data_IF_923111962913
#
_entry.id   IF_923111962913
#
_cell.length_a   1.000
_cell.length_b   1.000
_cell.length_c   1.000
_cell.angle_alpha   90.00
_cell.angle_beta   90.00
_cell.angle_gamma   90.00
#
_symmetry.space_group_name_H-M   'P 1'
#
loop_
_entity.id
_entity.type
_entity.pdbx_description
1 polymer ?
#
# COMPACT_ATOMS: atom_id res chain seq x y z
N UNK A 1 13.78 18.70 -4.36
CA UNK A 1 12.81 17.54 -4.85
C UNK A 1 11.93 17.89 -3.66
N UNK A 2 10.90 17.39 -3.97
CA UNK A 2 10.16 17.85 -2.87
C UNK A 2 9.07 16.51 -2.67
N UNK A 3 8.81 16.02 -1.66
CA UNK A 3 7.80 14.68 -2.08
C UNK A 3 6.93 14.87 -0.90
N UNK A 4 5.73 13.95 -1.12
CA UNK A 4 4.43 14.18 -0.75
C UNK A 4 4.15 12.53 -0.01
N UNK A 5 4.14 12.43 0.88
CA UNK A 5 3.83 11.06 1.34
C UNK A 5 2.26 10.84 2.28
N UNK A 6 1.44 10.04 1.24
CA UNK A 6 0.13 10.21 1.63
C UNK A 6 -0.20 8.82 2.33
N UNK A 7 -0.60 8.81 3.69
CA UNK A 7 -0.95 7.86 4.56
C UNK A 7 -2.58 7.71 4.49
N UNK A 8 -2.94 6.65 4.51
CA UNK A 8 -4.44 6.11 4.10
C UNK A 8 -4.45 4.49 4.65
N UNK A 9 -5.77 5.11 5.41
CA UNK A 9 -6.49 3.68 6.12
C UNK A 9 -7.26 3.48 7.21
N UNK A 10 -7.09 2.13 8.02
CA UNK A 10 -6.63 2.12 9.43
C UNK A 10 -5.18 2.15 9.67
N UNK A 11 -4.95 2.42 11.32
CA UNK A 11 -3.40 1.90 11.51
C UNK A 11 -3.08 0.40 11.80
N UNK A 12 -4.47 0.01 11.80
CA UNK A 12 -4.41 -1.77 12.30
C UNK A 12 -3.70 -2.23 13.26
N UNK A 13 -4.10 -3.66 13.97
CA UNK A 13 -4.05 -4.17 15.12
C UNK A 13 -2.91 -5.18 14.60
N UNK A 14 -2.88 -5.89 15.91
CA UNK A 14 -2.12 -7.09 16.57
C UNK A 14 -2.89 -8.20 15.60
N UNK A 15 -4.50 -8.38 15.76
CA UNK A 15 -5.26 -9.19 16.06
C UNK A 15 -5.51 -9.47 14.88
N UNK A 16 -5.19 -11.01 13.96
CA UNK A 16 -5.65 -11.93 13.27
C UNK A 16 -5.20 -11.42 11.92
N UNK A 17 -5.89 -12.36 10.97
CA UNK A 17 -5.55 -12.10 9.31
C UNK A 17 -5.62 -10.78 8.85
N UNK A 18 -6.94 -10.06 9.61
CA UNK A 18 -7.55 -8.69 8.94
C UNK A 18 -6.85 -7.35 9.50
N UNK A 19 -5.62 -7.93 10.56
CA UNK A 19 -5.78 -6.68 11.55
C UNK A 19 -6.61 -5.99 12.14
N UNK A 20 -7.91 -6.26 12.82
CA UNK A 20 -8.46 -5.57 13.12
C UNK A 20 -7.77 -5.31 14.26
N UNK A 21 -8.83 -3.89 15.35
CA UNK A 21 -8.51 -3.29 16.06
C UNK A 21 -7.38 -1.70 16.06
N UNK A 22 -7.40 -1.50 16.63
CA UNK A 22 -6.00 -0.22 16.66
C UNK A 22 -4.93 -0.70 17.08
N UNK A 23 -3.44 -0.49 17.30
CA UNK A 23 -2.28 -0.54 18.24
C UNK A 23 -1.55 0.78 18.21
N UNK A 24 -1.10 0.91 19.11
CA UNK A 24 -0.08 1.99 19.06
C UNK A 24 1.30 1.84 18.60
N UNK A 25 1.76 0.28 19.17
CA UNK A 25 3.12 0.01 18.44
C UNK A 25 2.90 -0.78 17.17
N UNK A 26 1.81 -0.91 16.05
CA UNK A 26 1.68 -0.63 15.34
C UNK A 26 2.36 0.50 14.42
N UNK A 27 1.53 1.37 14.93
CA UNK A 27 1.52 2.94 14.67
C UNK A 27 3.41 3.32 14.73
N UNK A 28 3.95 3.09 15.67
CA UNK A 28 5.39 3.60 16.29
C UNK A 28 5.91 2.95 15.41
N UNK A 29 6.00 1.43 15.34
CA UNK A 29 7.00 0.48 14.47
C UNK A 29 6.81 0.94 13.05
N UNK A 30 5.77 1.25 12.19
CA UNK A 30 5.55 1.91 10.99
C UNK A 30 5.94 2.93 10.66
N UNK A 31 6.01 4.25 11.70
CA UNK A 31 6.53 5.20 11.79
C UNK A 31 7.85 5.18 11.65
N UNK A 32 8.72 4.49 12.89
CA UNK A 32 10.06 4.52 12.41
C UNK A 32 10.92 3.90 11.53
N UNK A 33 9.88 2.61 10.79
CA UNK A 33 10.81 2.43 9.33
C UNK A 33 10.78 3.41 8.56
N UNK A 34 9.27 4.30 8.51
CA UNK A 34 9.37 5.27 7.66
C UNK A 34 10.18 6.67 7.68
N UNK A 35 10.38 6.40 8.81
CA UNK A 35 11.23 7.93 8.83
C UNK A 35 12.61 7.54 8.59
N UNK A 36 13.22 6.15 9.11
CA UNK A 36 14.19 5.61 9.33
C UNK A 36 15.12 5.66 7.76
N UNK A 37 14.04 5.45 6.72
CA UNK A 37 14.46 4.62 5.09
C UNK A 37 14.05 5.42 4.30
N UNK A 38 12.87 6.65 4.40
CA UNK A 38 12.56 7.27 3.18
C UNK A 38 12.41 9.05 4.30
N UNK A 39 11.79 9.07 4.84
CA UNK A 39 11.68 10.92 5.62
C UNK A 39 13.19 11.15 5.60
N UNK A 40 14.21 10.80 6.60
CA UNK A 40 15.71 11.71 6.83
C UNK A 40 16.28 11.14 5.41
N UNK A 41 15.65 10.46 4.51
CA UNK A 41 16.72 10.77 3.14
C UNK A 41 15.64 11.29 2.27
N UNK A 42 15.27 12.16 2.25
CA UNK A 42 14.14 13.00 1.78
C UNK A 42 13.97 14.31 2.50
N UNK A 43 13.00 15.56 1.31
CA UNK A 43 12.24 16.29 2.09
C UNK A 43 10.91 15.51 1.54
N UNK A 44 10.35 15.88 2.55
CA UNK A 44 8.69 14.87 2.66
C UNK A 44 7.77 16.05 3.62
N UNK A 45 6.61 16.01 2.87
CA UNK A 45 5.55 16.48 3.85
C UNK A 45 5.05 15.52 3.84
N UNK A 46 4.05 15.57 5.02
CA UNK A 46 3.34 14.43 5.18
C UNK A 46 1.87 14.69 4.96
N UNK A 47 0.81 13.84 4.10
CA UNK A 47 -0.62 14.33 4.29
C UNK A 47 -1.37 12.84 4.85
N UNK A 48 -2.49 12.80 5.82
CA UNK A 48 -2.71 12.02 6.36
C UNK A 48 -4.67 11.61 6.36
N UNK A 49 -5.10 10.64 5.70
CA UNK A 49 -6.87 10.29 6.02
C UNK A 49 -6.80 9.24 6.93
N UNK A 50 -7.62 9.03 7.41
CA UNK A 50 -7.61 7.62 8.62
C UNK A 50 -8.91 7.31 8.94
N UNK A 51 -9.27 6.20 9.15
CA UNK A 51 -10.21 6.01 10.18
C UNK A 51 -10.27 5.80 11.26
N UNK A 52 -8.89 5.48 11.94
CA UNK A 52 -8.84 6.01 13.58
C UNK A 52 -8.51 6.84 14.32
N UNK A 53 -9.81 7.15 14.98
CA UNK A 53 -10.20 8.53 15.19
C UNK A 53 -9.63 8.46 16.66
N UNK A 54 -9.33 7.14 17.31
CA UNK A 54 -9.22 6.86 18.90
C UNK A 54 -7.67 7.24 18.54
N UNK A 55 -6.80 7.18 17.73
CA UNK A 55 -5.26 7.87 17.57
C UNK A 55 -4.73 8.78 16.96
N UNK A 56 -6.43 9.80 16.82
CA UNK A 56 -5.73 10.86 16.41
C UNK A 56 -4.99 11.53 16.94
N UNK A 57 -4.74 12.05 17.74
CA UNK A 57 -3.62 12.77 19.00
C UNK A 57 -2.30 11.73 18.39
N UNK A 58 -1.94 10.55 18.23
CA UNK A 58 -0.40 10.09 18.29
C UNK A 58 -0.37 9.75 16.84
N UNK A 59 -1.21 9.89 16.10
CA UNK A 59 -0.76 10.39 14.25
C UNK A 59 -0.51 11.33 14.51
N UNK A 60 -1.14 12.55 14.80
CA UNK A 60 -1.04 14.08 14.48
C UNK A 60 0.75 14.20 15.52
N UNK A 61 0.46 13.21 16.41
CA UNK A 61 2.35 13.61 17.24
C UNK A 61 3.28 13.15 16.11
N UNK A 62 3.59 11.73 16.21
CA UNK A 62 4.12 11.18 15.18
C UNK A 62 4.51 11.30 13.49
N UNK A 63 3.38 12.39 13.01
CA UNK A 63 3.62 12.16 11.47
C UNK A 63 3.61 13.75 11.39
N UNK A 64 3.42 14.48 12.05
CA UNK A 64 3.10 15.95 11.94
C UNK A 64 2.37 16.80 10.59
N UNK A 65 1.33 16.00 10.23
CA UNK A 65 0.84 16.15 8.86
C UNK A 65 0.66 17.74 8.66
N UNK A 66 0.70 17.84 7.29
CA UNK A 66 0.53 19.08 6.61
C UNK A 66 -0.84 19.37 6.52
N UNK A 67 -1.55 18.55 6.38
CA UNK A 67 -3.40 18.25 6.29
C UNK A 67 -3.75 16.64 6.61
N UNK A 68 -4.94 17.15 7.31
CA UNK A 68 -5.24 15.25 7.54
C UNK A 68 -6.70 15.58 7.74
N UNK A 69 -7.07 14.85 7.79
CA UNK A 69 -8.53 14.07 7.75
C UNK A 69 -8.88 12.79 8.66
N UNK A 70 -9.11 12.74 10.05
CA UNK A 70 -9.23 11.55 10.69
C UNK A 70 -10.67 11.75 11.45
N UNK A 71 -11.15 10.84 10.87
CA UNK A 71 -13.17 10.17 10.43
C UNK A 71 -13.37 9.04 10.91
N UNK A 72 -14.42 8.81 11.65
CA UNK A 72 -15.51 7.83 11.52
C UNK A 72 -14.74 6.71 9.92
N UNK A 73 -15.33 5.70 9.87
CA UNK A 73 -15.00 4.63 8.85
C UNK A 73 -16.65 4.51 8.29
N UNK A 74 -16.34 4.95 7.32
CA UNK A 74 -17.90 5.00 5.97
C UNK A 74 -18.00 3.71 5.96
N UNK A 75 -19.66 3.50 6.27
CA UNK A 75 -19.99 2.22 5.74
C UNK A 75 -21.40 2.31 4.53
N UNK A 76 -20.74 1.46 2.75
CA UNK A 76 -21.26 2.17 1.59
C UNK A 76 -22.24 0.60 1.75
N UNK A 77 -22.22 -0.32 1.39
CA UNK A 77 -22.58 -1.00 1.65
C UNK A 77 -23.60 -2.32 3.00
N UNK A 78 -24.70 -1.65 2.95
CA UNK A 78 -25.29 -2.54 4.32
C UNK A 78 -25.97 -4.54 4.38
N UNK A 79 -25.49 -5.13 3.15
CA UNK A 79 -25.93 -6.15 2.58
C UNK A 79 -24.32 -6.78 3.60
N UNK A 80 -25.29 -7.76 4.57
CA UNK A 80 -24.59 -8.77 5.79
C UNK A 80 -23.22 -9.40 4.79
N UNK A 81 -24.02 -10.15 3.49
CA UNK A 81 -23.21 -11.41 2.89
C UNK A 81 -22.08 -10.77 1.86
N UNK A 82 -22.15 -9.70 1.76
CA UNK A 82 -21.10 -8.89 0.95
C UNK A 82 -20.44 -7.69 1.68
N UNK A 83 -21.33 -6.81 2.78
CA UNK A 83 -20.87 -5.61 3.40
C UNK A 83 -19.58 -5.58 3.21
N UNK A 84 -19.10 -6.60 4.42
CA UNK A 84 -17.78 -6.33 5.26
C UNK A 84 -16.61 -6.31 4.11
N UNK A 85 -16.34 -6.98 3.05
CA UNK A 85 -15.82 -7.28 2.35
C UNK A 85 -15.61 -5.77 1.02
N UNK A 86 -16.55 -5.63 1.02
CA UNK A 86 -16.98 -4.18 -0.20
C UNK A 86 -16.69 -3.26 0.54
N UNK A 87 -17.19 -2.96 2.20
CA UNK A 87 -16.48 -2.03 2.73
C UNK A 87 -14.69 -1.78 3.15
N UNK A 88 -14.34 -3.21 3.01
CA UNK A 88 -13.43 -2.55 3.41
C UNK A 88 -12.55 -2.23 1.51
N UNK A 89 -13.14 -2.71 0.61
CA UNK A 89 -12.31 -2.18 -0.67
C UNK A 89 -12.99 -0.82 -0.59
N UNK A 90 -13.83 -0.26 -0.84
CA UNK A 90 -14.46 0.71 -0.75
C UNK A 90 -13.39 2.00 0.24
N UNK A 91 -13.37 1.34 1.52
CA UNK A 91 -12.95 2.29 2.33
C UNK A 91 -11.14 2.56 2.08
N UNK A 92 -10.94 1.35 1.88
CA UNK A 92 -9.17 1.75 0.75
C UNK A 92 -8.85 2.53 -0.05
N UNK A 93 -9.79 2.73 -1.24
CA UNK A 93 -9.55 3.07 -2.48
C UNK A 93 -10.67 4.89 -2.43
N UNK A 94 -11.33 4.78 -1.23
CA UNK A 94 -12.24 6.60 -0.46
C UNK A 94 -10.56 7.18 0.47
N UNK A 95 -9.91 6.27 0.94
CA UNK A 95 -8.92 6.56 2.44
C UNK A 95 -8.06 7.06 0.95
N UNK A 96 -7.52 6.06 -0.05
CA UNK A 96 -6.27 6.68 -0.62
C UNK A 96 -6.83 8.20 -1.37
N UNK A 97 -8.00 7.99 -2.23
CA UNK A 97 -8.12 9.22 -2.79
C UNK A 97 -8.09 10.50 -1.80
N UNK A 98 -8.80 10.45 -0.85
CA UNK A 98 -8.75 11.55 0.44
C UNK A 98 -7.42 11.78 0.48
N UNK A 99 -6.13 11.00 1.09
CA UNK A 99 -4.93 11.39 1.56
C UNK A 99 -4.39 12.40 0.28
N UNK A 100 -4.47 11.90 -1.53
CA UNK A 100 -3.99 12.49 -2.22
C UNK A 100 -4.57 14.09 -2.81
N UNK A 101 -6.08 14.01 -2.60
CA UNK A 101 -6.61 15.55 -2.16
C UNK A 101 -6.12 16.08 -1.43
N UNK A 102 -5.93 15.77 -0.25
CA UNK A 102 -5.44 17.01 0.75
C UNK A 102 -4.30 17.27 0.05
N UNK A 103 -3.05 16.53 -0.17
CA UNK A 103 -2.22 16.73 -0.98
C UNK A 103 -1.79 17.51 -2.15
N UNK A 104 -2.95 17.37 -3.22
CA UNK A 104 -3.12 18.34 -4.19
C UNK A 104 -3.84 19.71 -3.54
N UNK A 105 -4.88 19.51 -2.50
CA UNK A 105 -5.46 21.28 -2.02
C UNK A 105 -4.12 22.11 -1.21
N UNK A 106 -2.87 21.23 -0.73
CA UNK A 106 -2.08 22.00 -0.60
C UNK A 106 -1.18 22.56 -1.53
N UNK A 107 -1.19 21.71 -2.63
CA UNK A 107 -0.46 22.12 -3.67
C UNK A 107 -0.67 23.36 -4.34
N UNK A 108 -2.58 23.53 -4.33
CA UNK A 108 -3.02 24.52 -4.81
C UNK A 108 -2.61 25.99 -4.00
N UNK A 109 -2.80 25.54 -3.15
CA UNK A 109 -2.72 26.92 -1.86
C UNK A 109 -1.59 27.59 -2.08
N UNK A 110 -0.44 26.51 -2.14
CA UNK A 110 1.18 26.87 -1.99
C UNK A 110 1.40 27.35 -3.21
N UNK A 111 0.98 27.67 -4.31
CA UNK A 111 1.34 27.37 -5.93
C UNK A 111 2.87 26.63 -6.07
N UNK A 112 2.50 25.45 -5.94
CA UNK A 112 3.81 24.43 -6.41
C UNK A 112 3.23 22.94 -6.80
N UNK A 113 3.82 22.01 -7.15
CA UNK A 113 3.73 20.99 -7.52
C UNK A 113 5.30 19.71 -6.79
N UNK A 114 4.64 18.88 -6.24
CA UNK A 114 5.58 17.67 -5.23
C UNK A 114 6.36 16.93 -6.88
N UNK A 115 7.07 16.41 -6.67
CA UNK A 115 8.16 15.84 -7.63
C UNK A 115 8.16 14.85 -7.59
N UNK A 116 6.86 13.77 -6.41
CA UNK A 116 6.55 12.45 -5.83
C UNK A 116 5.96 12.45 -5.28
N UNK A 117 4.80 11.82 -5.56
CA UNK A 117 3.73 11.17 -4.13
C UNK A 117 3.83 9.85 -3.92
N UNK A 118 4.27 9.67 -3.10
CA UNK A 118 4.20 7.99 -2.17
C UNK A 118 3.05 8.24 -1.75
N UNK A 119 1.94 6.89 -2.04
CA UNK A 119 0.90 6.33 -0.84
C UNK A 119 1.02 5.14 -0.18
N UNK A 120 0.99 5.24 1.15
CA UNK A 120 0.78 4.19 1.52
C UNK A 120 0.24 3.81 2.71
N UNK A 121 -0.32 2.75 3.68
CA UNK A 121 -0.92 2.62 5.00
C UNK A 121 0.32 2.68 5.50
N UNK A 122 -0.25 2.61 7.21
CA UNK A 122 0.53 2.52 8.03
C UNK A 122 1.07 1.59 8.72
N UNK A 123 0.35 0.40 8.46
CA UNK A 123 1.23 -1.30 8.95
C UNK A 123 2.04 -1.50 8.33
N UNK A 124 3.00 -0.80 7.97
CA UNK A 124 3.97 -1.31 6.92
C UNK A 124 5.58 -1.12 7.93
N UNK A 125 5.75 -1.80 7.76
CA UNK A 125 7.51 -1.84 7.90
C UNK A 125 8.35 -1.84 6.54
N UNK A 126 8.58 -0.53 6.95
CA UNK A 126 9.34 -0.38 5.45
C UNK A 126 10.91 -0.34 5.88
N UNK A 127 11.96 -1.87 5.05
CA UNK A 127 12.74 -2.14 5.66
C UNK A 127 13.99 -1.46 4.34
N UNK A 128 13.75 -0.88 3.52
CA UNK A 128 14.49 -0.35 2.50
C UNK A 128 15.26 1.25 2.45
N UNK A 129 16.51 1.90 2.05
CA UNK A 129 16.26 2.94 2.17
C UNK A 129 15.63 3.57 0.79
N UNK A 130 14.97 4.62 0.42
CA UNK A 130 14.55 5.05 -0.46
C UNK A 130 15.05 6.69 -1.14
N UNK A 131 16.06 6.99 -1.76
CA UNK A 131 16.20 8.19 -2.71
C UNK A 131 15.49 8.54 -3.62
N UNK A 132 14.27 8.89 -3.74
CA UNK A 132 14.14 9.51 -4.65
C UNK A 132 14.63 10.39 -5.90
N UNK A 133 15.71 10.68 -5.73
CA UNK A 133 16.50 11.39 -6.43
C UNK A 133 16.94 10.30 -7.81
N UNK A 134 17.17 8.85 -7.45
CA UNK A 134 17.29 7.53 -7.92
C UNK A 134 16.12 7.45 -9.31
N UNK A 135 14.86 7.48 -8.66
CA UNK A 135 14.06 7.25 -9.74
C UNK A 135 13.50 7.99 -11.11
N UNK A 136 12.99 7.66 -12.01
CA UNK A 136 12.47 8.19 -12.94
C UNK A 136 11.20 9.09 -12.47
N UNK A 137 11.05 10.04 -12.64
CA UNK A 137 9.57 10.76 -12.44
C UNK A 137 8.56 10.37 -13.29
N UNK A 138 8.45 9.97 -14.46
CA UNK A 138 7.52 9.72 -15.24
C UNK A 138 7.15 8.33 -15.14
N UNK A 139 7.68 7.38 -14.48
CA UNK A 139 7.17 6.08 -13.95
C UNK A 139 6.35 5.95 -12.85
N UNK A 140 5.45 5.18 -13.10
CA UNK A 140 4.53 4.48 -11.56
C UNK A 140 4.77 3.39 -11.17
N UNK A 141 4.92 3.57 -10.03
CA UNK A 141 6.08 2.07 -9.23
C UNK A 141 5.16 1.55 -8.29
N UNK A 142 5.57 0.20 -7.99
CA UNK A 142 4.85 -0.58 -7.51
C UNK A 142 5.23 -1.79 -6.97
N UNK A 143 5.04 -2.56 -5.96
CA UNK A 143 5.60 -3.59 -5.44
C UNK A 143 5.86 -4.87 -6.26
N UNK A 144 7.03 -5.77 -6.24
CA UNK A 144 6.83 -7.13 -7.08
C UNK A 144 5.74 -7.73 -5.86
N UNK A 145 4.53 -8.15 -6.71
CA UNK A 145 3.34 -9.02 -6.01
C UNK A 145 3.98 -10.39 -5.24
N UNK A 146 4.59 -11.21 -5.92
CA UNK A 146 4.89 -12.61 -5.23
C UNK A 146 6.99 -12.66 -5.51
N UNK A 147 7.35 -13.47 -5.03
CA UNK A 147 8.70 -13.82 -5.37
C UNK A 147 8.33 -15.20 -5.34
N UNK A 148 9.05 -16.10 -6.53
CA UNK A 148 8.81 -17.87 -6.58
C UNK A 148 10.74 -17.82 -6.14
N UNK A 149 10.48 -19.07 -4.86
CA UNK A 149 11.50 -19.63 -4.41
C UNK A 149 11.55 -21.47 -4.75
N UNK A 150 12.51 -21.58 -4.97
CA UNK A 150 13.06 -22.75 -5.60
C UNK A 150 13.91 -24.08 -4.42
N UNK A 151 13.34 -24.80 -3.86
CA UNK A 151 14.27 -26.05 -3.16
C UNK A 151 14.43 -27.33 -4.09
N UNK A 152 16.26 -26.63 -4.17
CA UNK A 152 16.74 -28.17 -5.37
C UNK A 152 15.73 -27.83 -6.36
N UNK A 153 15.55 -26.84 -7.01
CA UNK A 153 15.19 -26.84 -8.24
C UNK A 153 13.14 -26.80 -8.09
N UNK A 154 12.44 -27.11 -6.91
CA UNK A 154 10.90 -27.38 -6.68
C UNK A 154 10.34 -26.31 -6.43
N UNK A 155 9.44 -25.31 -6.75
CA UNK A 155 9.28 -24.73 -6.10
C UNK A 155 8.61 -24.83 -5.18
N UNK A 156 8.15 -24.28 -3.86
CA UNK A 156 8.16 -24.21 -2.60
C UNK A 156 7.24 -22.90 -2.61
N UNK A 157 6.21 -22.59 -1.25
CA UNK A 157 5.94 -21.39 -0.80
C UNK A 157 6.94 -20.47 -0.43
N UNK A 158 6.87 -19.10 -0.50
CA UNK A 158 7.60 -18.28 0.53
C UNK A 158 8.15 -19.22 2.03
N UNK A 159 9.42 -18.32 2.04
CA UNK A 159 9.86 -19.16 2.81
C UNK A 159 9.78 -18.30 4.31
N UNK A 160 9.28 -17.19 4.32
CA UNK A 160 8.68 -16.00 5.35
C UNK A 160 7.35 -16.82 5.94
N UNK A 161 6.63 -17.48 5.34
CA UNK A 161 5.77 -17.97 5.51
C UNK A 161 5.53 -19.70 5.98
N UNK A 162 6.55 -20.28 5.47
CA UNK A 162 6.59 -21.53 5.93
C UNK A 162 7.98 -22.26 6.47
N UNK A 163 8.11 -22.77 7.58
CA UNK A 163 9.42 -23.12 7.83
C UNK A 163 9.65 -24.45 6.72
N UNK A 164 10.58 -24.43 6.39
CA UNK A 164 10.88 -25.47 5.50
C UNK A 164 12.24 -26.24 6.67
N UNK A 165 12.09 -27.74 7.13
CA UNK A 165 13.47 -28.22 7.13
C UNK A 165 14.39 -28.30 6.10
N UNK A 166 15.43 -27.28 5.68
CA UNK A 166 16.40 -27.56 4.98
C UNK A 166 17.61 -28.86 5.88
N UNK A 167 17.79 -29.86 4.68
CA UNK A 167 19.08 -30.84 5.11
C UNK A 167 19.84 -30.24 4.50
N UNK A 168 21.32 -30.61 4.76
CA UNK A 168 22.33 -30.36 4.47
C UNK A 168 22.83 -30.74 2.90
N UNK A 169 23.09 -29.91 1.88
CA UNK A 169 23.20 -30.38 0.40
C UNK A 169 21.79 -29.46 -0.04
N UNK A 170 20.77 -29.02 0.58
CA UNK A 170 19.67 -28.43 0.22
C UNK A 170 20.12 -26.59 -0.11
N UNK A 171 19.47 -26.13 -1.47
CA UNK A 171 19.68 -24.83 -1.93
C UNK A 171 18.35 -24.27 -2.38
N UNK A 172 18.15 -22.83 -1.98
CA UNK A 172 17.26 -22.22 -2.21
C UNK A 172 17.67 -21.24 -3.49
N UNK A 173 17.37 -21.32 -4.41
CA UNK A 173 16.93 -20.36 -5.51
C UNK A 173 15.75 -19.11 -5.36
N UNK A 174 15.88 -17.92 -5.67
CA UNK A 174 15.33 -17.07 -5.62
C UNK A 174 14.71 -16.56 -6.67
N UNK A 175 14.28 -17.33 -7.38
CA UNK A 175 13.31 -15.96 -9.03
C UNK A 175 12.99 -14.49 -8.34
N UNK A 176 13.06 -13.61 -9.40
CA UNK A 176 12.74 -12.54 -9.29
C UNK A 176 10.92 -12.45 -9.35
N UNK A 177 10.35 -11.93 -8.78
CA UNK A 177 8.86 -12.04 -8.63
C UNK A 177 7.93 -11.40 -10.39
N UNK A 178 7.06 -11.44 -10.29
CA UNK A 178 6.50 -10.65 -11.99
C UNK A 178 6.00 -9.70 -11.20
N UNK A 179 5.95 -8.53 -12.60
CA UNK A 179 5.70 -6.78 -11.93
C UNK A 179 3.69 -7.52 -11.71
N UNK A 180 3.13 -7.87 -11.98
CA UNK A 180 1.76 -8.94 -11.68
C UNK A 180 1.78 -9.89 -11.90
N UNK A 181 0.90 -10.58 -11.44
CA UNK A 181 -0.03 -11.94 -12.05
C UNK A 181 -1.68 -11.47 -12.35
N UNK A 182 -2.03 -12.84 -12.46
CA UNK A 182 -3.60 -12.47 -12.67
C UNK A 182 -4.46 -11.83 -11.66
N UNK A 183 -3.85 -11.86 -10.26
CA UNK A 183 -4.44 -10.85 -9.66
C UNK A 183 -4.70 -10.16 -9.37
N UNK A 184 -3.43 -9.15 -10.56
CA UNK A 184 -3.01 -7.33 -10.33
C UNK A 184 -2.22 -7.17 -9.59
N UNK A 185 -2.14 -5.85 -9.57
CA UNK A 185 -1.31 -5.26 -8.34
C UNK A 185 -1.37 -5.66 -7.33
N UNK A 186 0.03 -5.38 -6.30
CA UNK A 186 -0.03 -5.13 -5.10
C UNK A 186 -0.77 -3.86 -4.40
N UNK A 187 -1.31 -4.02 -3.80
CA UNK A 187 -2.33 -2.57 -3.01
C UNK A 187 -1.62 -1.85 -1.81
N UNK A 188 -0.34 -2.55 -1.17
CA UNK A 188 -0.35 -1.43 0.03
C UNK A 188 0.81 -0.45 -0.29
N UNK A 189 0.97 0.24 -1.73
CA UNK A 189 1.83 1.43 -1.55
C UNK A 189 2.12 1.61 -3.14
N UNK A 190 2.01 2.85 -3.39
CA UNK A 190 2.57 3.39 -4.74
C UNK A 190 3.01 4.40 -4.83
N UNK A 191 4.15 5.17 -6.23
CA UNK A 191 4.88 6.23 -6.02
C UNK A 191 4.76 6.35 -7.85
N UNK A 192 4.33 7.57 -7.61
CA UNK A 192 4.80 8.67 -9.01
C UNK A 192 4.87 10.16 -8.84
N UNK A 193 5.22 10.61 -9.75
CA UNK A 193 4.65 12.20 -10.03
C UNK A 193 3.31 12.38 -9.55
N UNK A 194 3.12 13.51 -9.07
CA UNK A 194 1.99 14.06 -8.88
C UNK A 194 0.47 14.17 -9.32
N UNK A 195 0.79 14.28 -10.88
CA UNK A 195 0.07 14.24 -11.93
C UNK A 195 -0.18 13.09 -11.69
N UNK A 196 0.15 11.90 -12.25
CA UNK A 196 0.14 10.34 -12.06
C UNK A 196 -1.00 9.96 -11.17
N UNK A 197 -0.37 10.52 -9.85
CA UNK A 197 -1.13 9.75 -8.62
C UNK A 197 -2.70 10.80 -8.33
N UNK A 198 -2.54 11.88 -8.91
CA UNK A 198 -3.98 12.20 -8.98
C UNK A 198 -4.91 11.73 -9.99
N UNK A 199 -4.57 11.12 -11.05
CA UNK A 199 -5.13 10.05 -11.83
C UNK A 199 -5.27 8.79 -11.44
N UNK A 200 -4.19 8.41 -10.52
CA UNK A 200 -4.56 6.93 -10.15
C UNK A 200 -5.73 6.77 -8.96
N UNK A 201 -5.37 8.42 -7.92
CA UNK A 201 -6.25 8.06 -7.02
C UNK A 201 -8.01 8.45 -7.49
N UNK A 202 -8.48 8.72 -8.49
CA UNK A 202 -9.53 8.86 -8.90
C UNK A 202 -10.39 7.04 -8.85
N UNK A 203 -9.62 5.87 -8.38
CA UNK A 203 -10.15 4.81 -8.41
C UNK A 203 -11.43 4.91 -7.78
N UNK A 204 -11.76 5.41 -6.36
CA UNK A 204 -13.06 5.12 -5.76
C UNK A 204 -13.98 6.09 -6.75
N UNK A 205 -13.69 7.13 -7.60
CA UNK A 205 -14.96 7.51 -8.16
C UNK A 205 -15.77 6.53 -9.59
N UNK A 206 -14.89 5.54 -9.67
CA UNK A 206 -15.07 4.72 -10.69
C UNK A 206 -15.10 3.25 -9.89
N UNK A 207 -15.72 3.21 -8.71
CA UNK A 207 -15.43 1.80 -8.05
C UNK A 207 -16.72 1.19 -8.87
N UNK A 208 -18.08 1.57 -8.62
CA UNK A 208 -19.75 1.53 -9.07
C UNK A 208 -19.12 0.41 -10.22
N UNK A 209 -18.58 1.43 -11.38
CA UNK A 209 -18.51 0.65 -12.26
C UNK A 209 -17.96 -0.49 -13.02
N UNK A 210 -16.49 -0.02 -11.93
CA UNK A 210 -15.66 -1.31 -12.00
C UNK A 210 -16.22 -2.92 -11.43
N UNK A 211 -17.17 -2.37 -10.28
CA UNK A 211 -17.85 -3.73 -9.75
C UNK A 211 -18.68 -4.27 -10.33
N UNK A 212 -18.66 -4.06 -11.66
CA UNK A 212 -19.98 -4.73 -12.67
C UNK A 212 -19.21 -5.14 -13.91
N UNK A 213 -17.56 -5.18 -13.44
CA UNK A 213 -17.07 -5.74 -14.80
C UNK A 213 -16.55 -7.09 -14.63
N UNK A 214 -16.94 -7.90 -13.33
CA UNK A 214 -16.64 -9.26 -13.63
C UNK A 214 -15.18 -9.67 -13.31
N UNK A 215 -15.06 -10.77 -14.09
CA UNK A 215 -13.65 -11.04 -14.24
C UNK A 215 -12.33 -10.41 -14.32
N UNK A 216 -12.79 -9.08 -14.81
CA UNK A 216 -11.54 -7.84 -15.12
C UNK A 216 -11.10 -7.44 -13.48
N UNK A 217 -11.88 -7.10 -12.90
CA UNK A 217 -11.82 -6.94 -11.20
C UNK A 217 -12.35 -7.64 -9.76
N UNK A 218 -12.89 -8.82 -10.18
CA UNK A 218 -13.23 -9.58 -8.98
C UNK A 218 -12.37 -11.29 -9.35
N UNK A 219 -11.99 -11.47 -8.48
CA UNK A 219 -11.05 -12.88 -8.41
C UNK A 219 -11.70 -13.63 -9.03
N UNK A 220 -10.92 -15.31 -8.75
CA UNK A 220 -11.48 -16.42 -9.26
C UNK A 220 -12.54 -16.58 -8.11
N UNK A 221 -12.84 -16.27 -7.59
CA UNK A 221 -13.72 -16.43 -6.31
C UNK A 221 -15.41 -15.58 -6.52
N UNK A 222 -15.26 -15.24 -7.49
CA UNK A 222 -16.34 -13.90 -8.42
C UNK A 222 -16.08 -12.75 -7.22
N UNK A 223 -15.17 -12.60 -6.33
CA UNK A 223 -15.73 -11.03 -5.51
C UNK A 223 -14.40 -10.09 -6.01
N UNK A 224 -14.95 -9.17 -5.56
CA UNK A 224 -13.94 -7.87 -6.04
C UNK A 224 -12.73 -8.23 -5.38
N UNK A 225 -11.77 -7.64 -6.20
CA UNK A 225 -11.04 -7.70 -5.66
C UNK A 225 -9.69 -6.21 -5.70
N UNK A 226 -8.89 -5.79 -4.65
CA UNK A 226 -8.56 -4.33 -4.64
C UNK A 226 -6.74 -4.71 -5.79
N UNK A 227 -6.28 -5.63 -5.48
CA UNK A 227 -5.16 -5.89 -6.74
C UNK A 227 -6.01 -5.73 -8.14
N UNK A 228 -6.99 -6.15 -8.53
CA UNK A 228 -7.16 -6.30 -9.51
C UNK A 228 -7.82 -4.62 -10.21
N UNK A 229 -8.59 -4.39 -9.59
CA UNK A 229 -8.84 -3.03 -9.42
C UNK A 229 -7.91 -2.37 -9.58
N UNK A 230 -6.34 -1.81 -8.68
CA UNK A 230 -5.49 -0.91 -9.29
C UNK A 230 -5.02 -1.69 -10.57
N UNK A 231 -4.77 -3.00 -10.79
CA UNK A 231 -4.66 -2.98 -12.65
C UNK A 231 -5.76 -2.38 -13.52
N UNK A 232 -6.69 -3.23 -12.90
CA UNK A 232 -7.94 -2.27 -13.90
C UNK A 232 -8.06 -0.89 -14.32
N UNK A 233 -7.60 -0.12 -12.89
CA UNK A 233 -7.62 1.39 -13.00
C UNK A 233 -6.70 1.94 -13.86
N UNK A 234 -5.53 1.65 -13.43
CA UNK A 234 -3.83 1.92 -13.50
C UNK A 234 -3.83 2.03 -15.32
N UNK A 235 -4.67 0.52 -15.90
CA UNK A 235 -4.96 0.77 -17.63
C UNK A 235 -5.70 1.92 -18.09
N UNK A 236 -7.08 1.73 -17.43
CA UNK A 236 -8.26 3.08 -17.87
C UNK A 236 -7.72 4.37 -17.84
N UNK A 237 -6.83 4.92 -16.73
CA UNK A 237 -6.18 6.34 -16.95
C UNK A 237 -4.96 6.20 -17.95
N UNK A 238 -4.52 5.21 -18.77
CA UNK A 238 -3.26 5.31 -19.38
C UNK A 238 -1.90 5.34 -18.35
N UNK A 239 -2.18 4.80 -17.30
CA UNK A 239 -0.46 4.99 -16.94
C UNK A 239 0.30 3.47 -16.92
N UNK A 240 -0.53 2.22 -17.77
CA UNK A 240 0.61 0.88 -17.93
C UNK A 240 1.50 1.12 -18.22
N UNK A 241 2.21 1.75 -19.01
CA UNK A 241 2.91 2.20 -19.82
C UNK A 241 3.98 2.42 -19.16
N UNK A 242 3.89 3.17 -18.11
CA UNK A 242 4.42 3.34 -17.10
C UNK A 242 4.90 2.91 -16.12
N UNK A 243 4.35 1.58 -15.92
CA UNK A 243 4.51 0.66 -14.67
C UNK A 243 5.97 0.34 -14.41
N UNK A 244 6.74 -0.01 -13.26
CA UNK A 244 7.81 -0.41 -13.03
C UNK A 244 7.78 -0.87 -11.55
N UNK A 245 8.26 -2.22 -11.56
CA UNK A 245 8.47 -2.62 -10.16
C UNK A 245 9.61 -2.68 -9.30
N UNK A 246 9.85 -2.39 -8.20
CA UNK A 246 10.76 -1.83 -7.71
C UNK A 246 10.31 -2.63 -5.97
N UNK A 247 10.91 -3.08 -5.28
CA UNK A 247 10.73 -3.46 -3.76
C UNK A 247 10.26 -4.37 -3.51
N UNK A 248 10.45 -5.91 -3.09
CA UNK A 248 9.98 -7.20 -2.85
C UNK A 248 8.77 -7.28 -1.17
N UNK A 249 7.96 -7.47 -1.80
CA UNK A 249 6.78 -8.04 -0.14
C UNK A 249 7.72 -8.68 0.64
N UNK A 250 7.57 -8.59 1.58
CA UNK A 250 8.08 -9.47 3.09
C UNK A 250 9.67 -9.01 3.02
N UNK A 251 10.24 -8.39 2.19
CA UNK A 251 11.74 -8.41 2.47
C UNK A 251 11.94 -7.39 1.98
N UNK A 252 11.26 -6.07 1.36
CA UNK A 252 11.49 -4.88 1.79
C UNK A 252 10.64 -4.18 2.63
N UNK A 253 9.20 -4.60 2.42
CA UNK A 253 8.20 -4.24 3.23
C UNK A 253 6.93 -5.27 3.93
N UNK A 254 7.32 -5.70 4.46
CA UNK A 254 6.37 -6.34 5.38
C UNK A 254 5.03 -5.93 6.26
N UNK A 255 4.75 -6.49 5.85
CA UNK A 255 3.13 -5.99 7.04
C UNK A 255 3.49 -5.96 8.43
N UNK A 256 3.60 -5.27 9.39
CA UNK A 256 4.11 -5.37 11.29
C UNK A 256 3.53 -6.59 11.54
N UNK A 257 1.91 -6.74 11.33
CA UNK A 257 1.33 -7.54 12.07
C UNK A 257 1.57 -9.24 11.67
N UNK A 258 2.35 -9.09 10.73
CA UNK A 258 2.87 -10.85 9.79
C UNK A 258 4.12 -10.92 10.42
N UNK A 259 4.80 -9.41 10.13
CA UNK A 259 6.44 -9.54 10.48
C UNK A 259 6.39 -9.43 12.00
N UNK A 260 5.97 -9.17 12.45
CA UNK A 260 6.90 -8.57 13.84
C UNK A 260 6.11 -10.00 14.77
N UNK A 261 5.28 -10.57 14.65
CA UNK A 261 4.88 -11.75 15.65
C UNK A 261 5.40 -13.16 14.55
N UNK A 262 5.96 -13.19 13.77
CA UNK A 262 6.93 -14.06 13.11
C UNK A 262 8.23 -14.24 13.52
N UNK A 263 8.96 -12.78 13.54
CA UNK A 263 10.11 -13.01 14.10
C UNK A 263 10.60 -12.88 15.75
N UNK A 264 9.53 -12.65 16.36
CA UNK A 264 10.15 -13.25 17.92
C UNK A 264 10.21 -12.11 18.63
N UNK A 265 10.29 -10.50 18.21
CA UNK A 265 10.84 -9.37 18.53
C UNK A 265 9.55 -8.79 18.45
#
# INVERSE_FOLDING_TARGET
MKIAFCLNGVVGGNAGKSGQGSSEEVLEIGHRYFKENIFDKNDVDVFVHSWTVDMKDKILELYNPKKHVIEPQIWWDKNPWRGFRMNNHMSKWYSTQKSVELKTQYEIENNFEYDFVFVSRFDIAWLKEVDFKTYDKNAFYVGHWNRRYYLNGKEIKNRLYYNYDLKEGDYIEKLVGYPYNDEGLIDQWFFSNSKNMDLFSTLFDNFDKYDSLGSETHDHEGSISNHRLALHHLKQVGLLDKLKNEFYLHDDFPLIRRWHFKCGR
#
